data_IF_058691558568
#
_entry.id   IF_058691558568
#
_cell.length_a   1.000
_cell.length_b   1.000
_cell.length_c   1.000
_cell.angle_alpha   90.00
_cell.angle_beta   90.00
_cell.angle_gamma   90.00
#
_symmetry.space_group_name_H-M   'P 1'
#
loop_
_entity.id
_entity.type
_entity.pdbx_description
1 polymer ?
#
# COMPACT_ATOMS: atom_id res chain seq x y z
N UNK A 1 52.61 -36.75 -31.50
CA UNK A 1 51.77 -37.44 -30.99
C UNK A 1 51.14 -35.78 -30.43
N UNK A 2 50.19 -35.26 -31.32
CA UNK A 2 49.94 -34.03 -30.72
C UNK A 2 48.30 -34.37 -30.42
N UNK A 3 48.21 -34.25 -29.35
CA UNK A 3 46.58 -34.13 -27.93
C UNK A 3 46.13 -33.00 -28.08
N UNK A 4 45.16 -32.73 -29.10
CA UNK A 4 44.18 -31.79 -29.12
C UNK A 4 42.76 -32.11 -28.07
N UNK A 5 43.40 -30.69 -27.12
CA UNK A 5 42.58 -30.12 -26.43
C UNK A 5 41.21 -29.77 -26.41
N UNK A 6 39.88 -30.44 -26.61
CA UNK A 6 38.70 -29.77 -27.15
C UNK A 6 38.12 -28.92 -25.97
N UNK A 7 37.50 -28.53 -26.73
CA UNK A 7 37.00 -26.94 -26.16
C UNK A 7 35.90 -27.26 -24.62
N UNK A 8 36.53 -26.80 -23.56
CA UNK A 8 35.78 -26.61 -22.60
C UNK A 8 34.11 -25.99 -22.52
N UNK A 9 32.83 -26.48 -22.52
CA UNK A 9 31.66 -26.61 -22.46
C UNK A 9 31.62 -25.71 -21.19
N UNK A 10 31.43 -24.60 -21.32
CA UNK A 10 30.72 -23.70 -20.11
C UNK A 10 29.19 -24.34 -20.02
N UNK A 11 28.53 -24.58 -19.14
CA UNK A 11 27.45 -25.00 -18.69
C UNK A 11 26.44 -23.31 -18.51
N UNK A 12 25.28 -23.25 -19.08
CA UNK A 12 24.92 -21.58 -19.09
C UNK A 12 24.48 -22.10 -17.48
N UNK A 13 24.65 -20.36 -17.13
CA UNK A 13 23.67 -20.23 -15.89
C UNK A 13 22.83 -19.79 -15.84
N UNK A 14 21.79 -20.90 -15.94
CA UNK A 14 20.48 -20.86 -15.87
C UNK A 14 20.12 -19.39 -14.79
N UNK A 15 19.23 -18.38 -15.54
CA UNK A 15 18.83 -17.11 -14.74
C UNK A 15 18.27 -17.86 -13.69
N UNK A 16 18.03 -17.36 -11.90
CA UNK A 16 17.51 -17.82 -11.11
C UNK A 16 16.27 -17.58 -11.29
N UNK A 17 15.03 -18.51 -11.02
CA UNK A 17 13.94 -18.40 -11.13
C UNK A 17 13.47 -17.01 -10.40
N UNK A 18 12.51 -16.06 -11.43
CA UNK A 18 12.27 -15.21 -10.86
C UNK A 18 11.19 -15.24 -9.38
N UNK A 19 11.66 -15.44 -8.41
CA UNK A 19 11.20 -15.64 -7.51
C UNK A 19 9.30 -14.50 -7.78
N UNK A 20 8.44 -14.78 -7.31
CA UNK A 20 6.92 -13.59 -7.99
C UNK A 20 7.58 -13.04 -6.69
N UNK A 21 7.70 -11.64 -7.84
CA UNK A 21 8.51 -10.53 -7.22
C UNK A 21 6.70 -10.03 -6.16
N UNK A 22 6.66 -9.87 -5.09
CA UNK A 22 6.13 -9.74 -4.13
C UNK A 22 6.55 -8.28 -3.54
N UNK A 23 5.63 -7.17 -4.14
CA UNK A 23 5.83 -5.85 -3.21
C UNK A 23 5.41 -5.86 -2.02
N UNK A 24 6.22 -5.39 -0.90
CA UNK A 24 5.66 -6.01 0.57
C UNK A 24 5.56 -4.40 0.98
N UNK A 25 4.65 -4.47 1.99
CA UNK A 25 4.30 -2.85 2.81
C UNK A 25 5.21 -2.89 4.09
N UNK A 26 6.74 -2.29 4.28
CA UNK A 26 7.03 -1.99 4.94
C UNK A 26 6.63 -0.72 5.52
N UNK A 27 6.35 -0.82 6.73
CA UNK A 27 5.69 0.50 7.41
C UNK A 27 6.03 0.17 9.00
N UNK A 28 5.86 1.71 9.61
CA UNK A 28 6.43 2.15 10.92
C UNK A 28 5.62 1.27 12.21
N UNK A 29 4.45 0.85 11.55
CA UNK A 29 3.58 0.60 13.01
C UNK A 29 2.22 -0.18 12.13
N UNK A 30 1.63 -1.14 12.70
CA UNK A 30 0.56 -1.75 12.18
C UNK A 30 -0.54 -2.02 13.38
N UNK A 31 -2.19 -1.40 13.15
CA UNK A 31 -3.35 -2.08 13.69
C UNK A 31 -3.36 -3.10 13.75
N UNK A 32 -4.00 -3.97 14.66
CA UNK A 32 -4.27 -5.49 14.31
C UNK A 32 -5.56 -5.76 14.80
N UNK A 33 -6.54 -6.18 14.97
CA UNK A 33 -7.49 -6.87 15.35
C UNK A 33 -7.85 -7.97 15.21
N UNK A 34 -7.09 -9.16 16.49
CA UNK A 34 -6.79 -11.04 15.88
C UNK A 34 -5.71 -10.79 14.73
N UNK A 35 -6.26 -11.48 13.89
CA UNK A 35 -4.95 -11.49 12.57
C UNK A 35 -5.20 -10.76 11.40
N UNK A 36 -6.14 -9.57 11.22
CA UNK A 36 -7.18 -8.92 10.49
C UNK A 36 -5.68 -7.39 10.48
N UNK A 37 -5.19 -6.76 9.80
CA UNK A 37 -4.57 -5.41 9.70
C UNK A 37 -5.45 -4.68 9.43
N UNK A 38 -5.90 -3.65 10.27
CA UNK A 38 -6.90 -2.54 10.01
C UNK A 38 -6.91 -1.55 10.16
N UNK A 39 -5.12 -0.77 10.18
CA UNK A 39 -4.63 0.26 9.72
C UNK A 39 -3.23 0.04 9.58
N UNK A 40 -2.45 0.89 8.94
CA UNK A 40 -1.15 1.17 9.12
C UNK A 40 -0.40 2.56 9.21
N UNK A 41 0.42 2.64 10.16
CA UNK A 41 1.20 3.39 10.52
C UNK A 41 2.75 3.73 9.89
N UNK A 42 2.89 5.39 9.33
CA UNK A 42 4.23 5.63 8.86
C UNK A 42 4.64 7.13 9.69
N UNK A 43 5.76 6.79 9.87
CA UNK A 43 6.69 8.28 10.40
C UNK A 43 7.47 9.15 9.45
N UNK A 44 7.72 10.11 9.12
CA UNK A 44 8.70 10.77 8.34
C UNK A 44 8.90 11.94 9.68
N UNK A 45 10.41 12.45 8.91
CA UNK A 45 10.90 13.38 9.96
C UNK A 45 11.02 14.61 9.35
N UNK A 46 10.31 15.08 8.06
CA UNK A 46 9.97 15.76 7.24
C UNK A 46 8.43 16.65 7.10
N UNK A 47 8.62 18.02 6.99
CA UNK A 47 7.01 18.54 6.90
C UNK A 47 6.76 18.26 5.69
N UNK A 48 5.59 17.84 5.36
CA UNK A 48 4.83 17.83 4.46
C UNK A 48 4.82 18.15 3.41
N UNK A 49 4.54 19.68 3.41
CA UNK A 49 4.37 20.50 2.17
C UNK A 49 5.76 21.63 2.48
N UNK A 50 6.68 21.00 2.87
CA UNK A 50 7.99 21.65 3.23
C UNK A 50 8.61 21.86 1.29
N UNK A 51 8.15 21.02 0.50
CA UNK A 51 8.82 21.18 -1.00
C UNK A 51 8.07 19.64 -2.12
N UNK A 52 7.66 20.48 -3.32
CA UNK A 52 7.25 19.73 -4.06
C UNK A 52 7.75 18.21 -3.97
N UNK A 53 8.83 18.07 -3.83
CA UNK A 53 9.95 17.14 -4.06
C UNK A 53 9.53 15.89 -2.88
N UNK A 54 9.73 16.59 -1.67
CA UNK A 54 8.96 16.29 -0.52
C UNK A 54 7.82 15.78 -0.47
N UNK A 55 6.65 16.16 -0.87
CA UNK A 55 5.35 15.64 -1.10
C UNK A 55 5.56 14.83 -2.19
N UNK A 56 6.29 14.39 -3.33
CA UNK A 56 6.03 13.66 -4.23
C UNK A 56 6.38 12.42 -3.51
N UNK A 57 7.61 12.72 -3.04
CA UNK A 57 8.61 11.11 -2.52
C UNK A 57 7.30 10.60 -1.39
N UNK A 58 6.83 11.23 -0.59
CA UNK A 58 5.85 11.25 0.32
C UNK A 58 4.56 9.98 0.01
N UNK A 59 3.80 10.78 -1.05
CA UNK A 59 2.66 10.44 -1.46
C UNK A 59 3.36 8.90 -2.82
N UNK A 60 4.16 9.30 -3.15
CA UNK A 60 4.88 8.15 -4.29
C UNK A 60 4.85 6.75 -2.51
N UNK A 61 5.51 6.95 -1.98
CA UNK A 61 5.56 5.63 -0.49
C UNK A 61 4.54 5.28 -0.31
N UNK A 62 3.60 6.18 0.35
CA UNK A 62 1.75 6.15 1.16
C UNK A 62 1.59 5.24 0.29
N UNK A 63 1.20 5.64 -1.63
CA UNK A 63 0.79 4.80 -2.41
C UNK A 63 1.13 3.51 -2.34
N UNK A 64 2.60 3.26 -3.10
CA UNK A 64 3.19 1.71 -3.01
C UNK A 64 2.69 0.76 -1.71
N UNK A 65 3.10 1.71 -0.44
CA UNK A 65 2.71 0.80 0.83
C UNK A 65 1.43 0.33 0.65
N UNK A 66 0.62 1.47 0.43
CA UNK A 66 -1.16 0.60 0.43
C UNK A 66 -1.32 -0.03 -0.89
N UNK A 67 -0.74 0.15 -1.93
CA UNK A 67 -1.10 -1.00 -3.10
C UNK A 67 -0.14 -2.36 -2.66
N UNK A 68 0.48 -2.47 -2.16
CA UNK A 68 0.96 -3.80 -1.87
C UNK A 68 0.64 -4.26 -1.00
N UNK A 69 -0.17 -3.53 0.03
CA UNK A 69 -0.92 -4.19 1.45
C UNK A 69 -2.27 -4.61 0.80
N UNK A 70 -3.01 -4.28 -0.19
CA UNK A 70 -4.08 -4.43 -1.08
C UNK A 70 -3.76 -6.12 -2.18
N UNK A 71 -2.49 -5.81 -2.33
CA UNK A 71 -1.86 -7.39 -3.43
C UNK A 71 -1.98 -8.02 -2.32
N UNK A 72 -1.28 -7.51 -0.96
CA UNK A 72 -0.78 -9.35 -0.28
C UNK A 72 -1.74 -9.82 0.66
N UNK A 73 -3.12 -8.87 1.17
CA UNK A 73 -3.91 -9.19 2.31
C UNK A 73 -5.21 -9.06 1.43
N UNK A 74 -5.93 -9.36 -0.03
CA UNK A 74 -6.86 -9.17 -0.64
C UNK A 74 -8.12 -8.72 0.17
N UNK A 75 -9.01 -8.11 0.06
CA UNK A 75 -10.42 -8.12 0.74
C UNK A 75 -11.08 -9.67 0.00
N UNK A 76 -11.87 -10.19 0.50
CA UNK A 76 -12.94 -11.43 0.39
C UNK A 76 -14.34 -10.72 -0.54
N UNK A 77 -13.79 -10.90 -1.94
CA UNK A 77 -14.83 -10.23 -2.94
C UNK A 77 -16.30 -11.23 -3.28
N UNK A 78 -17.16 -10.88 -2.23
CA UNK A 78 -18.28 -11.22 -1.84
C UNK A 78 -19.23 -10.78 -2.85
N UNK A 79 -19.19 -9.96 -3.66
CA UNK A 79 -19.98 -8.82 -4.33
C UNK A 79 -19.73 -7.87 -5.56
N UNK A 80 -19.92 -7.74 -6.89
CA UNK A 80 -19.56 -6.75 -7.88
C UNK A 80 -20.07 -5.66 -7.14
N UNK A 81 -19.72 -4.31 -7.30
CA UNK A 81 -19.69 -2.73 -6.49
C UNK A 81 -19.51 -2.73 -5.51
N UNK A 82 -18.52 -3.84 -4.93
CA UNK A 82 -18.81 -3.29 -3.29
C UNK A 82 -17.17 -2.00 -3.15
N UNK A 83 -17.41 -1.07 -2.37
CA UNK A 83 -16.12 -0.54 -2.22
C UNK A 83 -15.41 -0.99 -0.93
N UNK A 84 -13.93 -0.80 -1.22
CA UNK A 84 -13.35 -1.37 0.37
C UNK A 84 -12.65 -0.43 0.49
N UNK A 85 -12.44 0.06 1.91
CA UNK A 85 -11.54 0.95 2.95
C UNK A 85 -10.44 0.48 3.43
N UNK A 86 -9.17 1.49 3.49
CA UNK A 86 -8.06 1.11 4.21
C UNK A 86 -7.62 2.56 4.39
N UNK A 87 -6.96 2.39 5.91
CA UNK A 87 -6.70 3.37 6.84
C UNK A 87 -5.10 3.09 6.85
N UNK A 88 -4.46 4.68 6.40
CA UNK A 88 -3.04 4.62 6.76
C UNK A 88 -2.74 6.25 7.47
N UNK A 89 -2.36 6.02 8.88
CA UNK A 89 -1.91 7.11 9.65
C UNK A 89 -0.71 7.74 8.99
N UNK A 90 -0.21 8.58 8.51
CA UNK A 90 1.08 9.39 8.45
C UNK A 90 1.05 10.33 9.38
N UNK A 91 2.58 10.43 10.05
CA UNK A 91 3.09 11.34 11.01
C UNK A 91 4.23 11.98 10.06
N UNK A 92 3.84 12.76 9.73
CA UNK A 92 4.84 13.99 9.02
C UNK A 92 5.61 14.93 10.17
N UNK A 93 6.67 15.23 10.50
CA UNK A 93 7.37 15.65 11.61
C UNK A 93 6.20 15.67 13.18
N UNK A 94 5.69 17.00 13.14
CA UNK A 94 4.73 17.34 14.09
C UNK A 94 3.26 17.23 13.41
N UNK A 95 2.70 16.88 12.42
CA UNK A 95 2.02 16.74 11.43
C UNK A 95 1.38 15.59 11.47
N UNK A 96 0.25 15.21 12.00
CA UNK A 96 -0.50 14.01 11.67
C UNK A 96 -1.47 13.82 10.51
N UNK A 97 -1.59 13.05 9.58
CA UNK A 97 -2.51 12.55 8.40
C UNK A 97 -2.93 11.64 8.53
N UNK A 98 -4.58 11.37 8.16
CA UNK A 98 -5.23 10.68 8.06
C UNK A 98 -5.56 9.89 6.92
N UNK A 99 -5.48 8.82 6.05
CA UNK A 99 -5.23 8.71 4.35
C UNK A 99 -5.88 7.17 4.73
N UNK A 100 -7.47 7.71 3.90
CA UNK A 100 -8.29 7.07 3.45
C UNK A 100 -7.92 6.42 2.30
N UNK A 101 -7.65 4.68 2.26
CA UNK A 101 -7.49 4.47 0.52
C UNK A 101 -8.74 3.61 0.18
N UNK A 102 -9.27 3.77 -0.54
CA UNK A 102 -11.00 3.66 -1.35
C UNK A 102 -10.54 2.96 -2.64
N UNK A 103 -10.98 1.79 -2.74
CA UNK A 103 -10.61 0.87 -4.17
C UNK A 103 -12.14 -0.41 -4.46
N UNK A 104 -11.76 -0.69 -4.92
CA UNK A 104 -12.72 -1.93 -5.72
C UNK A 104 -12.39 -2.65 -6.50
N UNK A 105 -13.58 -3.94 -6.74
CA UNK A 105 -13.45 -4.93 -7.04
C UNK A 105 -12.34 -5.27 -8.15
N UNK A 106 -12.37 -4.25 -9.30
CA UNK A 106 -11.44 -3.99 -10.74
C UNK A 106 -10.67 -3.73 -10.46
N UNK A 107 -10.36 -3.19 -8.84
CA UNK A 107 -8.67 -2.69 -8.62
C UNK A 107 -7.86 -3.67 -8.04
N UNK A 108 -8.29 -4.83 -7.38
CA UNK A 108 -8.22 -5.84 -6.82
C UNK A 108 -7.85 -6.64 -7.44
N UNK A 109 -8.35 -6.80 -9.30
CA UNK A 109 -8.44 -8.07 -9.84
C UNK A 109 -6.94 -7.16 -10.70
N UNK A 110 -6.84 -5.96 -11.02
CA UNK A 110 -5.49 -5.21 -11.53
C UNK A 110 -4.04 -5.65 -10.64
N UNK A 111 -4.43 -5.04 -9.84
CA UNK A 111 -3.31 -5.39 -8.43
C UNK A 111 -2.60 -7.07 -7.92
N UNK A 112 -3.76 -7.70 -8.06
CA UNK A 112 -3.40 -9.19 -7.65
C UNK A 112 -3.15 -9.76 -9.20
N UNK A 113 -3.58 -9.38 -10.53
CA UNK A 113 -2.74 -9.56 -11.49
C UNK A 113 -3.87 -11.32 -12.06
N UNK A 114 -4.72 -11.17 -11.10
CA UNK A 114 -6.33 -12.11 -11.53
C UNK A 114 -6.52 -12.92 -12.64
N UNK A 115 -5.89 -12.38 -13.43
CA UNK A 115 -6.17 -12.55 -15.08
C UNK A 115 -7.45 -12.67 -15.77
N UNK A 116 -8.44 -12.65 -14.48
CA UNK A 116 -9.72 -12.30 -15.37
C UNK A 116 -9.78 -11.25 -16.34
N UNK A 117 -9.60 -11.29 -17.53
CA UNK A 117 -9.17 -10.57 -19.02
C UNK A 117 -10.57 -10.32 -19.36
N UNK A 118 -11.48 -9.92 -18.77
CA UNK A 118 -13.07 -9.82 -19.67
C UNK A 118 -12.68 -8.61 -20.97
N UNK A 119 -12.17 -9.34 -21.69
CA UNK A 119 -11.31 -8.67 -23.19
C UNK A 119 -13.41 -7.72 -23.68
N UNK A 120 -13.74 -7.43 -22.53
CA UNK A 120 -14.52 -6.26 -22.48
C UNK A 120 -14.27 -4.69 -23.41
N UNK A 121 -14.18 -4.62 -24.56
CA UNK A 121 -14.25 -3.37 -25.19
C UNK A 121 -14.61 -2.16 -24.60
N UNK A 122 -13.87 -1.42 -23.57
CA UNK A 122 -14.49 -0.40 -22.67
C UNK A 122 -14.51 -0.23 -21.29
N UNK A 123 -14.19 -1.21 -20.68
CA UNK A 123 -13.80 -0.82 -19.08
C UNK A 123 -13.08 -1.05 -18.68
N UNK A 124 -13.02 0.69 -18.17
CA UNK A 124 -12.41 1.77 -17.36
C UNK A 124 -12.40 1.10 -15.95
N UNK A 125 -10.70 0.12 -15.87
CA UNK A 125 -10.72 -0.03 -14.69
C UNK A 125 -10.70 1.06 -13.62
N UNK A 126 -11.24 0.78 -12.19
CA UNK A 126 -11.35 2.04 -11.28
C UNK A 126 -9.78 2.26 -10.68
N UNK A 127 -9.38 2.88 -10.51
CA UNK A 127 -7.78 3.51 -9.36
C UNK A 127 -7.99 3.38 -8.23
N UNK A 128 -7.09 2.96 -7.77
CA UNK A 128 -6.89 3.50 -6.34
C UNK A 128 -7.34 5.24 -5.99
N UNK A 129 -8.52 5.53 -4.83
CA UNK A 129 -7.79 6.47 -4.68
C UNK A 129 -8.06 7.10 -2.81
N UNK A 130 -6.94 7.67 -2.71
CA UNK A 130 -6.30 8.19 -1.50
C UNK A 130 -6.86 9.33 -0.94
N UNK A 131 -7.75 9.49 -0.04
CA UNK A 131 -8.13 10.68 0.63
C UNK A 131 -7.43 11.63 1.65
N UNK A 132 -6.37 12.35 1.67
CA UNK A 132 -6.37 12.92 2.59
C UNK A 132 -6.62 13.75 3.62
N UNK A 133 -6.98 13.84 5.31
CA UNK A 133 -7.52 14.54 6.13
C UNK A 133 -6.45 14.95 7.01
N UNK A 134 -6.36 16.03 7.45
CA UNK A 134 -5.32 16.98 8.40
C UNK A 134 -4.95 18.08 7.79
N UNK A 135 -3.82 18.65 8.38
CA UNK A 135 -3.02 18.33 9.13
C UNK A 135 -3.19 18.07 10.59
N UNK A 136 -3.58 17.16 11.56
CA UNK A 136 -3.34 17.15 12.62
C UNK A 136 -1.98 17.55 13.80
N UNK A 137 -1.72 19.03 14.30
CA UNK A 137 -0.88 19.21 15.01
C UNK A 137 -0.68 18.57 16.20
N UNK A 138 0.84 17.56 16.64
CA UNK A 138 0.29 16.89 18.04
C UNK A 138 0.82 18.12 18.57
N UNK A 139 1.25 19.11 18.82
CA UNK A 139 1.10 20.30 19.79
C UNK A 139 -0.21 20.64 20.16
N UNK A 140 -0.81 20.51 19.30
CA UNK A 140 -2.66 21.33 20.04
C UNK A 140 -3.34 20.31 20.69
N UNK A 141 -3.68 20.27 22.22
CA UNK A 141 -4.94 19.48 22.85
C UNK A 141 -5.54 18.88 22.07
N UNK A 142 -6.58 20.05 21.37
CA UNK A 142 -7.70 20.14 20.92
C UNK A 142 -7.90 19.22 19.84
N UNK A 143 -6.83 19.26 19.07
CA UNK A 143 -6.36 18.63 17.92
C UNK A 143 -6.05 17.00 18.03
N UNK A 144 -5.71 16.87 19.04
CA UNK A 144 -5.17 15.69 19.65
C UNK A 144 -6.43 14.53 20.07
N UNK A 145 -7.41 15.47 20.73
CA UNK A 145 -8.55 14.75 21.71
C UNK A 145 -9.34 14.22 19.67
N UNK A 146 -9.48 15.37 19.08
CA UNK A 146 -10.30 15.16 17.50
C UNK A 146 -9.27 13.61 16.97
N UNK A 147 -8.34 13.41 16.80
CA UNK A 147 -8.26 12.78 16.34
C UNK A 147 -7.70 11.34 16.75
N UNK A 148 -7.74 11.62 18.36
CA UNK A 148 -8.11 10.29 19.84
C UNK A 148 -9.18 10.03 19.35
N UNK A 149 -10.51 10.75 19.00
CA UNK A 149 -11.85 9.80 18.69
C UNK A 149 -11.71 9.25 17.47
N UNK A 150 -11.18 9.60 16.37
CA UNK A 150 -11.52 9.46 14.67
C UNK A 150 -10.62 8.16 15.05
N UNK A 151 -9.67 7.94 15.98
CA UNK A 151 -8.93 6.70 15.69
C UNK A 151 -9.09 5.81 16.67
N UNK A 152 -9.89 5.99 17.66
CA UNK A 152 -11.10 5.56 18.62
C UNK A 152 -11.83 4.80 17.94
N UNK A 153 -13.13 5.53 16.98
CA UNK A 153 -14.18 4.77 15.96
C UNK A 153 -13.28 3.92 15.35
N UNK A 154 -12.08 4.22 14.35
CA UNK A 154 -11.78 3.25 13.43
C UNK A 154 -11.46 2.13 13.90
N UNK A 155 -10.94 1.81 15.31
CA UNK A 155 -10.17 0.83 16.07
C UNK A 155 -11.66 0.01 16.48
N UNK A 156 -12.11 0.50 16.90
CA UNK A 156 -13.39 0.27 18.06
C UNK A 156 -14.23 -0.78 16.03
N UNK A 157 -14.64 -0.15 15.32
CA UNK A 157 -14.96 -0.87 13.93
C UNK A 157 -14.21 -1.69 13.94
N UNK A 158 -12.97 -1.87 13.74
CA UNK A 158 -12.24 -3.17 13.52
C UNK A 158 -11.54 -2.64 12.02
N UNK A 159 -11.25 -1.39 11.67
CA UNK A 159 -10.86 -1.24 10.41
C UNK A 159 -11.88 -0.57 9.53
N UNK A 160 -12.14 0.39 8.29
CA UNK A 160 -12.55 0.70 7.56
C UNK A 160 -13.58 -0.04 6.78
#
# INVERSE_FOLDING_TARGET
MLRVRGPSIESPSWPRPLQPRCMKARVDGLLRVKDRTCAIVEVKPFIRYGSEKTLDKIRMQETAQMAAWIAQDPPVLKKPNTKFRRLLVSQDHGEVYLIIATFDYQYVEYICALGTGSKGKGSTHSFLEMREYGPFEVKSPEQMEQLGIILLGASIQGGL
#
